data_IF_069104806298
#
_entry.id   IF_069104806298
#
_cell.length_a   1.000
_cell.length_b   1.000
_cell.length_c   1.000
_cell.angle_alpha   90.00
_cell.angle_beta   90.00
_cell.angle_gamma   90.00
#
_symmetry.space_group_name_H-M   'P 1'
#
loop_
_entity.id
_entity.type
_entity.pdbx_description
1 polymer ?
#
# COMPACT_ATOMS: atom_id res chain seq x y z
N UNK A 1 49.63 -20.65 52.34
CA UNK A 1 48.47 -19.82 51.64
C UNK A 1 48.65 -19.42 50.34
N UNK A 2 48.11 -20.14 49.22
CA UNK A 2 48.41 -19.53 47.97
C UNK A 2 46.83 -19.32 47.42
N UNK A 3 46.97 -18.21 47.06
CA UNK A 3 46.24 -17.23 46.31
C UNK A 3 46.16 -17.75 45.09
N UNK A 4 45.04 -18.37 44.42
CA UNK A 4 44.31 -19.10 43.12
C UNK A 4 43.83 -17.07 42.66
N UNK A 5 44.52 -16.84 41.71
CA UNK A 5 43.51 -15.99 40.77
C UNK A 5 42.91 -16.47 39.68
N UNK A 6 41.85 -16.27 39.66
CA UNK A 6 40.95 -16.65 38.47
C UNK A 6 40.82 -15.32 37.78
N UNK A 7 41.19 -15.95 36.36
CA UNK A 7 40.92 -14.90 35.39
C UNK A 7 39.74 -15.85 34.35
N UNK A 8 38.39 -14.64 34.58
CA UNK A 8 37.60 -14.77 33.63
C UNK A 8 37.64 -14.14 32.27
N UNK A 9 37.87 -14.83 31.17
CA UNK A 9 38.19 -14.14 29.81
C UNK A 9 36.80 -13.97 29.90
N UNK A 10 35.87 -13.00 29.56
CA UNK A 10 34.79 -12.86 29.15
C UNK A 10 35.30 -12.36 27.34
N UNK A 11 34.98 -13.82 26.51
CA UNK A 11 34.59 -13.72 25.31
C UNK A 11 33.64 -12.62 24.56
N UNK A 12 34.39 -11.61 24.19
CA UNK A 12 33.09 -10.62 23.61
C UNK A 12 33.41 -11.66 21.89
N UNK A 13 31.95 -12.11 21.80
CA UNK A 13 31.83 -12.84 20.25
C UNK A 13 31.37 -11.18 19.65
N UNK A 14 31.78 -10.97 18.98
CA UNK A 14 31.54 -9.69 18.16
C UNK A 14 30.33 -10.67 17.27
N UNK A 15 29.07 -10.39 16.97
CA UNK A 15 28.23 -10.74 16.07
C UNK A 15 28.93 -10.21 14.21
N UNK A 16 29.81 -10.59 14.30
CA UNK A 16 29.75 -9.98 13.06
C UNK A 16 28.82 -10.45 12.28
N UNK A 17 27.68 -10.00 11.39
CA UNK A 17 26.54 -9.53 10.45
C UNK A 17 27.34 -10.11 9.34
N UNK A 18 27.54 -11.19 8.54
CA UNK A 18 28.00 -11.42 7.46
C UNK A 18 27.01 -10.98 6.57
N UNK A 19 26.84 -10.30 6.00
CA UNK A 19 26.25 -9.42 4.58
C UNK A 19 26.60 -10.36 3.65
N UNK A 20 25.79 -11.39 3.23
CA UNK A 20 26.16 -12.28 2.05
C UNK A 20 26.58 -11.54 0.93
N UNK A 21 27.44 -11.72 -0.07
CA UNK A 21 28.22 -11.61 -0.71
C UNK A 21 27.39 -10.77 -1.88
N UNK A 22 26.37 -11.61 -2.30
CA UNK A 22 25.23 -10.90 -3.33
C UNK A 22 24.65 -9.50 -3.12
N UNK A 23 24.73 -9.06 -1.81
CA UNK A 23 24.22 -7.44 -1.34
C UNK A 23 25.25 -6.49 -0.50
N UNK A 24 26.74 -7.18 -0.90
CA UNK A 24 27.85 -6.39 -0.45
C UNK A 24 27.77 -4.93 -1.78
N UNK A 25 27.75 -4.79 -2.63
CA UNK A 25 27.12 -4.10 -3.74
C UNK A 25 26.60 -3.00 -3.63
N UNK A 26 25.30 -3.18 -3.12
CA UNK A 26 23.81 -2.09 -2.89
C UNK A 26 23.87 -1.20 -2.58
N UNK A 27 24.91 -0.90 -1.61
CA UNK A 27 25.21 0.35 -0.81
C UNK A 27 24.06 0.59 0.54
N UNK A 28 23.78 1.72 0.80
CA UNK A 28 22.93 1.61 1.89
C UNK A 28 21.90 1.88 1.24
N UNK A 29 20.23 1.14 2.16
CA UNK A 29 19.13 1.35 1.79
C UNK A 29 18.29 -0.09 2.06
N UNK A 30 17.19 0.09 2.06
CA UNK A 30 16.38 -0.96 2.12
C UNK A 30 15.86 -1.99 1.00
N UNK A 31 15.56 -3.05 0.94
CA UNK A 31 15.60 -3.78 -0.56
C UNK A 31 15.10 -5.13 -0.10
N UNK A 32 14.12 -5.60 -1.38
CA UNK A 32 13.94 -6.50 -1.47
C UNK A 32 14.24 -7.21 -2.80
N UNK A 33 14.88 -8.94 -2.21
CA UNK A 33 15.29 -9.63 -2.91
C UNK A 33 14.08 -10.54 -3.55
N UNK A 34 13.27 -10.78 -4.39
CA UNK A 34 12.59 -11.68 -5.22
C UNK A 34 13.35 -12.65 -5.72
N UNK A 35 13.48 -13.93 -5.08
CA UNK A 35 13.70 -15.21 -5.74
C UNK A 35 12.76 -15.83 -6.78
N UNK A 36 12.67 -15.93 -7.77
CA UNK A 36 11.35 -16.10 -8.74
C UNK A 36 12.31 -17.57 -9.56
N UNK A 37 11.21 -18.13 -10.12
CA UNK A 37 11.61 -19.09 -10.65
C UNK A 37 12.46 -19.32 -12.26
N UNK A 38 12.32 -17.91 -12.41
CA UNK A 38 13.18 -17.40 -13.85
C UNK A 38 14.33 -16.72 -13.25
N UNK A 39 14.93 -16.26 -12.23
CA UNK A 39 15.85 -15.92 -11.36
C UNK A 39 15.59 -14.65 -10.46
N UNK A 40 16.63 -14.30 -9.79
CA UNK A 40 16.61 -13.13 -8.79
C UNK A 40 16.05 -11.69 -8.96
N UNK A 41 15.55 -10.60 -8.81
CA UNK A 41 15.05 -9.27 -9.21
C UNK A 41 15.25 -8.67 -7.52
N UNK A 42 16.33 -7.95 -7.39
CA UNK A 42 16.59 -6.95 -6.31
C UNK A 42 15.93 -5.75 -6.60
N UNK A 43 15.51 -5.09 -5.29
CA UNK A 43 14.21 -3.76 -5.61
C UNK A 43 14.91 -3.15 -4.33
N UNK A 44 15.18 -1.23 -4.70
CA UNK A 44 15.34 -0.57 -3.88
C UNK A 44 14.17 0.18 -3.75
N UNK A 45 13.77 -0.31 -2.27
CA UNK A 45 12.29 0.55 -1.76
C UNK A 45 12.67 1.95 -1.31
N UNK A 46 11.66 2.81 -1.37
CA UNK A 46 12.05 4.09 -0.92
C UNK A 46 10.89 4.30 -0.07
N UNK A 47 11.50 4.16 1.14
CA UNK A 47 10.80 4.06 3.05
C UNK A 47 11.04 4.93 3.28
N UNK A 48 11.51 6.09 2.96
CA UNK A 48 11.44 7.95 2.79
C UNK A 48 10.11 8.30 2.55
N UNK A 49 9.81 8.16 1.35
CA UNK A 49 8.98 8.75 0.36
C UNK A 49 7.66 8.28 0.43
N UNK A 50 7.05 6.70 0.15
CA UNK A 50 6.28 6.26 0.75
C UNK A 50 6.07 5.59 1.79
N UNK A 51 6.87 5.58 3.08
CA UNK A 51 6.81 4.82 4.35
C UNK A 51 5.58 4.03 4.39
N UNK A 52 4.45 4.06 4.57
CA UNK A 52 3.40 3.48 4.62
C UNK A 52 2.92 2.47 3.50
N UNK A 53 3.63 2.35 2.31
CA UNK A 53 3.51 1.28 1.34
C UNK A 53 4.62 0.65 1.44
N UNK A 54 5.85 0.92 1.95
CA UNK A 54 6.87 0.18 1.85
C UNK A 54 6.52 -0.69 2.63
N UNK A 55 6.27 -0.46 4.36
CA UNK A 55 6.07 -0.95 5.42
C UNK A 55 4.96 -2.26 5.50
N UNK A 56 3.68 -2.07 4.51
CA UNK A 56 2.85 -2.92 3.98
C UNK A 56 3.28 -4.02 2.83
N UNK A 57 4.38 -3.50 2.55
CA UNK A 57 5.30 -4.65 1.90
C UNK A 57 6.26 -5.39 2.56
N UNK A 58 7.26 -4.77 3.25
CA UNK A 58 8.01 -4.95 4.22
C UNK A 58 7.11 -6.14 4.96
N UNK A 59 6.27 -5.82 5.79
CA UNK A 59 5.88 -6.49 6.44
C UNK A 59 5.03 -7.77 6.09
N UNK A 60 4.31 -7.83 4.93
CA UNK A 60 3.78 -9.04 4.54
C UNK A 60 4.76 -9.92 4.10
N UNK A 61 5.76 -9.36 3.27
CA UNK A 61 7.04 -10.25 2.69
C UNK A 61 7.33 -10.79 4.19
N UNK A 62 8.00 -10.07 5.23
CA UNK A 62 8.26 -10.95 6.84
C UNK A 62 7.64 -11.78 7.19
N UNK A 63 6.14 -11.60 7.39
CA UNK A 63 5.22 -12.90 7.48
C UNK A 63 4.68 -11.89 9.10
N UNK A 64 5.23 -10.81 9.01
CA UNK A 64 4.67 -10.16 10.67
C UNK A 64 3.80 -8.71 10.32
N UNK A 65 3.14 -8.84 9.80
CA UNK A 65 1.78 -7.83 9.61
C UNK A 65 0.51 -7.99 10.45
N UNK A 66 0.31 -7.41 11.12
CA UNK A 66 -0.91 -7.81 12.10
C UNK A 66 -2.22 -7.27 11.37
N UNK A 67 -2.22 -6.94 10.24
CA UNK A 67 -3.76 -6.52 9.71
C UNK A 67 -4.11 -7.03 8.95
N UNK A 68 -3.39 -8.64 8.60
CA UNK A 68 -3.61 -9.60 7.77
C UNK A 68 -4.93 -10.60 7.93
N UNK A 69 -5.50 -10.96 7.14
CA UNK A 69 -6.39 -11.90 7.37
C UNK A 69 -6.12 -13.15 8.18
N UNK A 70 -6.71 -13.83 8.64
CA UNK A 70 -6.48 -15.21 9.98
C UNK A 70 -5.66 -15.91 8.77
N UNK A 71 -6.18 -16.28 7.66
CA UNK A 71 -5.48 -17.60 6.78
C UNK A 71 -3.76 -16.92 5.83
N UNK A 72 -3.73 -15.85 6.33
CA UNK A 72 -2.40 -15.39 6.22
C UNK A 72 -1.18 -14.77 7.03
N UNK A 73 -1.75 -15.45 8.65
CA UNK A 73 -0.75 -15.24 9.56
C UNK A 73 0.04 -15.53 9.59
N UNK A 74 1.30 -15.07 10.25
CA UNK A 74 2.19 -16.12 10.76
C UNK A 74 3.12 -16.62 9.59
N UNK A 75 2.52 -16.27 8.88
CA UNK A 75 3.67 -16.57 6.98
C UNK A 75 4.29 -15.64 6.31
N UNK A 76 4.82 -15.87 5.63
CA UNK A 76 5.59 -14.95 4.51
C UNK A 76 4.27 -14.66 4.00
N UNK A 77 3.88 -13.79 3.34
CA UNK A 77 2.58 -13.66 2.30
C UNK A 77 3.02 -13.65 0.79
N UNK A 78 4.28 -13.28 -0.07
CA UNK A 78 4.75 -13.19 -0.80
C UNK A 78 4.94 -14.80 -1.54
N UNK A 79 5.37 -15.67 -0.55
CA UNK A 79 6.68 -16.76 -1.28
C UNK A 79 5.54 -17.77 -1.75
N UNK A 80 5.74 -18.22 -2.54
CA UNK A 80 4.75 -19.24 -3.74
C UNK A 80 3.30 -18.57 -4.08
N UNK A 81 3.75 -17.43 -4.24
CA UNK A 81 2.81 -16.67 -4.66
C UNK A 81 3.27 -16.51 -6.66
N UNK A 82 2.56 -16.14 -7.63
CA UNK A 82 2.83 -16.33 -8.99
C UNK A 82 2.83 -14.49 -9.65
N UNK A 83 3.28 -14.41 -10.22
CA UNK A 83 3.13 -13.19 -11.15
C UNK A 83 1.74 -13.64 -12.05
N UNK A 84 0.41 -13.30 -12.03
CA UNK A 84 -0.35 -13.92 -12.22
C UNK A 84 -1.63 -13.12 -13.55
N UNK A 85 -0.67 -11.36 -14.04
CA UNK A 85 -1.03 -10.96 -15.13
C UNK A 85 0.28 -10.59 -15.71
N UNK A 86 0.47 -10.87 -16.85
CA UNK A 86 2.05 -10.29 -17.49
C UNK A 86 1.52 -9.54 -19.13
N UNK A 87 1.65 -8.29 -19.02
CA UNK A 87 1.97 -8.05 -20.33
C UNK A 87 3.21 -7.27 -20.70
N UNK A 88 3.67 -8.15 -22.24
CA UNK A 88 4.73 -7.37 -22.86
C UNK A 88 4.42 -5.76 -23.22
N UNK A 89 6.15 -5.06 -23.13
CA UNK A 89 5.77 -3.64 -23.24
C UNK A 89 4.70 -2.66 -22.59
N UNK A 90 4.20 -3.03 -20.96
CA UNK A 90 3.77 -2.86 -20.09
C UNK A 90 4.38 -2.99 -18.69
N UNK A 91 3.67 -4.22 -18.31
CA UNK A 91 4.49 -4.40 -16.66
C UNK A 91 4.26 -6.33 -16.03
N UNK A 92 4.77 -6.33 -15.46
CA UNK A 92 4.71 -8.04 -14.76
C UNK A 92 3.66 -7.62 -13.21
N UNK A 93 2.51 -8.25 -12.83
CA UNK A 93 1.82 -8.07 -12.07
C UNK A 93 1.89 -9.58 -10.63
N UNK A 94 2.07 -9.30 -9.66
CA UNK A 94 1.97 -10.29 -8.88
C UNK A 94 1.11 -9.80 -7.34
N UNK A 95 1.64 -10.54 -6.28
CA UNK A 95 1.41 -10.10 -5.23
C UNK A 95 -0.39 -10.21 -4.78
N UNK A 96 -1.05 -10.78 -5.30
CA UNK A 96 -2.29 -11.61 -5.67
C UNK A 96 -1.99 -12.95 -4.56
N UNK A 97 -2.64 -13.54 -3.52
CA UNK A 97 -2.51 -14.84 -2.86
C UNK A 97 -2.93 -15.48 -3.58
N UNK A 98 -4.40 -15.42 -4.27
CA UNK A 98 -5.06 -16.52 -4.80
C UNK A 98 -5.11 -16.59 -6.35
N UNK A 99 -3.79 -15.24 -6.82
CA UNK A 99 -3.74 -15.70 -8.45
C UNK A 99 -4.64 -15.63 -9.37
N UNK A 100 -5.98 -14.87 -8.61
CA UNK A 100 -6.87 -14.18 -9.85
C UNK A 100 -6.75 -13.03 -10.10
N UNK A 101 -6.25 -12.59 -9.16
CA UNK A 101 -6.15 -10.83 -9.37
C UNK A 101 -7.19 -10.01 -8.46
N UNK A 102 -7.38 -11.08 -7.94
CA UNK A 102 -8.93 -10.16 -6.84
C UNK A 102 -8.88 -10.54 -5.55
N UNK A 103 -7.58 -11.38 -4.94
CA UNK A 103 -6.92 -11.26 -3.48
C UNK A 103 -6.28 -10.28 -3.25
N UNK A 104 -6.92 -10.26 -1.94
CA UNK A 104 -5.71 -9.02 -0.97
C UNK A 104 -6.12 -9.45 0.18
N UNK A 105 -4.73 -8.87 0.86
CA UNK A 105 -4.32 -8.78 2.33
C UNK A 105 -5.70 -9.09 3.58
N UNK A 106 -6.54 -8.68 3.32
CA UNK A 106 -7.94 -8.91 4.21
C UNK A 106 -8.04 -6.65 4.28
N UNK A 107 -7.47 -5.91 4.74
CA UNK A 107 -7.26 -4.87 4.15
C UNK A 107 -7.21 -4.07 3.41
N UNK A 108 -7.10 -2.10 2.80
CA UNK A 108 -6.88 -2.05 2.26
C UNK A 108 -5.96 -0.38 2.61
N UNK A 109 -5.18 0.20 1.93
CA UNK A 109 -4.90 1.42 2.59
C UNK A 109 -4.63 2.57 1.28
N UNK A 110 -4.22 3.82 1.92
CA UNK A 110 -4.00 5.06 1.40
C UNK A 110 -2.60 5.34 0.48
N UNK A 111 -3.01 6.04 -0.82
CA UNK A 111 -2.00 6.53 -1.78
C UNK A 111 -1.10 7.09 -1.05
N UNK A 112 -0.11 6.99 -1.71
CA UNK A 112 1.20 8.08 -1.02
C UNK A 112 1.94 8.25 -2.31
N UNK A 113 1.36 9.33 -3.17
CA UNK A 113 2.11 10.21 -4.48
C UNK A 113 3.32 11.03 -4.02
N UNK A 114 4.60 10.53 -4.34
CA UNK A 114 5.51 11.78 -4.71
C UNK A 114 6.10 12.17 -5.89
N UNK A 115 6.28 13.67 -6.33
CA UNK A 115 6.61 13.93 -7.56
C UNK A 115 8.07 13.45 -7.96
N UNK A 116 8.58 12.88 -7.33
CA UNK A 116 10.06 12.49 -7.82
C UNK A 116 9.96 10.98 -7.75
N UNK A 117 8.65 10.30 -7.81
CA UNK A 117 8.15 8.75 -7.60
C UNK A 117 7.68 8.76 -9.14
N UNK A 118 7.98 8.72 -10.17
CA UNK A 118 7.08 8.54 -11.25
C UNK A 118 7.44 7.02 -12.32
N UNK A 119 6.62 6.61 -13.29
CA UNK A 119 6.87 5.75 -14.07
C UNK A 119 7.47 6.05 -15.33
N UNK A 120 8.59 6.31 -15.05
CA UNK A 120 9.02 6.55 -16.60
C UNK A 120 10.36 6.28 -17.16
N UNK A 121 10.49 4.92 -16.51
CA UNK A 121 11.33 3.75 -17.22
C UNK A 121 10.58 2.26 -16.72
N UNK A 122 11.41 1.04 -17.21
CA UNK A 122 11.36 0.37 -17.03
C UNK A 122 11.64 -0.06 -15.54
N UNK A 123 10.89 -1.31 -14.77
CA UNK A 123 11.98 -1.64 -13.61
C UNK A 123 11.44 -1.01 -12.20
N UNK A 124 10.12 0.04 -12.72
CA UNK A 124 9.63 1.10 -11.29
C UNK A 124 8.43 -0.25 -10.63
N UNK A 125 9.08 -0.46 -9.47
CA UNK A 125 8.01 -1.30 -8.32
C UNK A 125 6.69 -0.17 -7.97
N UNK A 126 5.19 -0.34 -8.48
CA UNK A 126 4.07 0.01 -7.93
C UNK A 126 3.25 -0.61 -7.50
N UNK A 127 2.45 -0.19 -6.39
CA UNK A 127 0.91 -0.69 -6.30
C UNK A 127 -0.30 -1.15 -7.25
N UNK A 128 -0.62 -2.06 -7.46
CA UNK A 128 -1.70 -2.31 -8.14
C UNK A 128 -3.13 -1.83 -7.30
N UNK A 129 -4.27 -1.21 -7.79
CA UNK A 129 -5.38 -0.75 -6.85
C UNK A 129 -6.56 -0.86 -7.86
N UNK A 130 -7.53 -0.46 -7.03
CA UNK A 130 -8.72 -0.46 -8.28
C UNK A 130 -9.40 1.18 -7.85
N UNK A 131 -8.96 1.83 -7.59
CA UNK A 131 -9.06 3.54 -7.53
C UNK A 131 -8.46 3.64 -6.13
N UNK A 132 -8.27 5.13 -5.50
CA UNK A 132 -8.01 6.06 -4.95
C UNK A 132 -8.18 5.03 -3.29
N UNK A 133 -7.28 5.03 -2.77
CA UNK A 133 -6.89 4.08 -1.26
C UNK A 133 -7.50 2.97 -1.15
N UNK A 134 -6.80 1.85 -2.35
CA UNK A 134 -7.47 0.76 -2.81
C UNK A 134 -6.34 -0.12 -2.49
N UNK A 135 -5.29 0.38 -2.23
CA UNK A 135 -3.32 -0.75 -2.35
C UNK A 135 -4.07 -1.65 -1.34
N UNK A 136 -3.40 -3.02 -1.74
CA UNK A 136 -3.47 -4.00 -0.61
C UNK A 136 -2.21 -4.73 -0.45
N UNK A 137 -1.92 -5.90 -1.33
CA UNK A 137 -0.59 -6.19 -1.30
C UNK A 137 -0.39 -6.68 -2.95
N UNK A 138 -1.19 -6.50 -3.76
CA UNK A 138 -0.62 -6.28 -5.29
C UNK A 138 -0.11 -5.34 -5.65
N UNK A 139 0.89 -5.81 -6.22
CA UNK A 139 2.35 -4.74 -7.09
C UNK A 139 2.43 -5.01 -8.66
N UNK A 140 3.01 -4.56 -9.31
CA UNK A 140 3.24 -4.35 -10.51
C UNK A 140 5.17 -4.07 -10.96
N UNK A 141 5.75 -4.48 -11.66
CA UNK A 141 6.92 -3.84 -11.89
C UNK A 141 7.12 -3.57 -13.43
N UNK A 142 6.96 -2.34 -13.88
CA UNK A 142 7.06 -1.78 -14.87
C UNK A 142 7.82 -2.48 -16.18
N UNK A 143 7.55 -2.96 -17.17
CA UNK A 143 8.29 -3.30 -18.29
C UNK A 143 8.69 -1.72 -19.18
N UNK A 144 8.22 -1.31 -19.39
CA UNK A 144 8.75 0.00 -20.08
C UNK A 144 8.20 1.28 -19.29
N UNK A 145 8.29 2.64 -19.85
CA UNK A 145 7.72 3.58 -19.33
C UNK A 145 6.25 3.86 -19.79
N UNK A 146 5.52 4.10 -18.02
CA UNK A 146 3.82 4.17 -18.34
C UNK A 146 3.24 5.56 -17.54
N UNK A 147 3.59 6.60 -18.13
CA UNK A 147 3.68 7.88 -17.34
C UNK A 147 1.91 7.97 -16.96
N UNK A 148 0.92 7.60 -18.03
CA UNK A 148 0.08 7.62 -17.73
C UNK A 148 -0.90 7.50 -16.09
N UNK A 149 0.41 6.12 -15.48
CA UNK A 149 -0.49 5.66 -14.10
C UNK A 149 0.11 6.61 -13.02
N UNK A 150 0.99 7.98 -13.46
CA UNK A 150 1.26 8.98 -12.45
C UNK A 150 0.26 9.41 -11.73
N UNK A 151 0.24 9.59 -10.41
CA UNK A 151 -0.77 9.89 -9.49
C UNK A 151 -2.05 9.40 -9.65
N UNK A 152 -1.75 7.52 -9.91
CA UNK A 152 -2.91 7.01 -10.37
C UNK A 152 -2.88 5.38 -9.36
N UNK A 153 -1.10 5.14 -9.28
CA UNK A 153 -0.77 4.30 -8.77
C UNK A 153 0.63 4.92 -7.79
N UNK A 154 0.82 4.08 -6.91
CA UNK A 154 1.83 4.23 -5.80
C UNK A 154 3.37 4.14 -6.32
N UNK A 155 4.26 4.71 -6.49
CA UNK A 155 5.58 3.94 -6.78
C UNK A 155 6.27 4.21 -5.72
N UNK A 156 6.77 2.98 -5.23
CA UNK A 156 7.22 2.85 -4.17
C UNK A 156 9.08 2.10 -3.90
N UNK A 157 9.39 1.83 -5.36
CA UNK A 157 10.90 0.90 -5.62
C UNK A 157 11.07 0.86 -7.02
N UNK A 158 12.39 0.58 -7.13
CA UNK A 158 12.95 0.45 -8.46
C UNK A 158 13.71 -0.69 -8.18
N UNK A 159 14.02 -1.72 -9.46
CA UNK A 159 14.99 -2.73 -10.13
C UNK A 159 16.46 -1.99 -9.83
N UNK A 160 17.05 -2.62 -8.59
CA UNK A 160 18.68 -2.34 -9.24
C UNK A 160 19.42 -3.45 -9.53
N UNK A 161 18.88 -4.86 -9.54
CA UNK A 161 19.58 -6.09 -10.18
C UNK A 161 18.63 -6.39 -10.70
N UNK A 162 18.33 -7.43 -11.62
CA UNK A 162 17.68 -8.56 -12.44
C UNK A 162 17.07 -8.02 -13.12
N UNK A 163 17.13 -6.80 -13.93
CA UNK A 163 16.03 -6.00 -14.93
C UNK A 163 16.27 -7.56 -16.47
N UNK A 164 17.15 -8.49 -16.72
CA UNK A 164 16.53 -9.17 -17.52
C UNK A 164 16.07 -10.53 -17.13
N UNK A 165 15.32 -10.69 -15.80
CA UNK A 165 14.79 -11.66 -15.61
C UNK A 165 13.29 -11.20 -15.34
N UNK A 166 13.34 -9.16 -15.23
CA UNK A 166 11.98 -8.98 -15.33
C UNK A 166 11.72 -8.86 -16.85
N UNK A 167 12.63 -8.65 -17.78
CA UNK A 167 12.35 -9.27 -19.26
C UNK A 167 12.06 -10.17 -19.63
N UNK A 168 12.98 -11.28 -19.34
CA UNK A 168 12.48 -12.76 -19.47
C UNK A 168 11.03 -12.86 -19.33
N UNK A 169 10.74 -12.70 -17.50
CA UNK A 169 9.31 -12.57 -17.39
C UNK A 169 7.83 -12.31 -17.81
N UNK A 170 8.65 -10.84 -18.64
CA UNK A 170 7.54 -9.95 -19.46
C UNK A 170 7.33 -10.65 -20.93
N UNK A 171 8.53 -11.84 -21.02
CA UNK A 171 8.19 -12.23 -22.90
C UNK A 171 7.47 -13.97 -22.33
N UNK A 172 7.21 -14.18 -21.62
CA UNK A 172 6.87 -15.74 -21.49
C UNK A 172 5.38 -15.62 -22.05
N UNK A 173 4.98 -16.70 -22.30
CA UNK A 173 3.70 -16.96 -23.43
C UNK A 173 2.82 -17.17 -22.30
N UNK A 174 1.61 -16.28 -22.40
CA UNK A 174 0.09 -15.83 -21.84
C UNK A 174 -0.44 -16.33 -22.45
N UNK A 175 -1.69 -16.72 -21.61
CA UNK A 175 -3.24 -17.07 -22.25
C UNK A 175 -3.79 -15.48 -23.16
N UNK A 176 -4.53 -16.33 -24.15
CA UNK A 176 -5.39 -15.00 -25.02
C UNK A 176 -7.08 -14.79 -24.63
N UNK A 177 -7.38 -16.33 -24.15
CA UNK A 177 -9.03 -16.37 -23.79
C UNK A 177 -9.19 -15.66 -22.55
N UNK A 178 -10.31 -14.84 -22.91
CA UNK A 178 -10.64 -14.00 -22.01
C UNK A 178 -10.76 -14.45 -20.29
N UNK A 179 -11.07 -15.47 -19.93
CA UNK A 179 -11.48 -15.43 -18.70
C UNK A 179 -9.85 -16.39 -17.85
N UNK A 180 -8.33 -15.53 -18.86
CA UNK A 180 -7.91 -16.39 -18.49
C UNK A 180 -6.65 -15.23 -18.99
N UNK A 181 -7.21 -13.82 -19.47
CA UNK A 181 -5.97 -13.12 -20.44
C UNK A 181 -4.91 -12.65 -19.78
N UNK A 182 -3.89 -12.59 -20.42
CA UNK A 182 -1.96 -12.07 -19.87
C UNK A 182 -1.80 -13.14 -18.84
N UNK A 183 -2.11 -14.00 -18.51
CA UNK A 183 -2.10 -14.63 -17.28
C UNK A 183 -0.82 -15.75 -18.16
N UNK A 184 0.27 -15.82 -17.37
CA UNK A 184 1.47 -16.95 -18.19
C UNK A 184 0.57 -18.42 -18.17
N UNK A 185 1.30 -18.73 -19.63
CA UNK A 185 0.86 -20.52 -19.79
C UNK A 185 1.52 -21.07 -18.53
N UNK A 186 2.89 -21.26 -17.96
CA UNK A 186 3.65 -21.89 -17.07
C UNK A 186 3.29 -20.57 -16.50
N UNK A 187 3.16 -21.13 -15.14
CA UNK A 187 3.16 -19.80 -13.38
C UNK A 187 4.72 -19.84 -13.36
N UNK A 188 5.01 -18.24 -13.46
CA UNK A 188 6.06 -17.90 -12.89
C UNK A 188 6.08 -17.20 -11.08
N UNK A 189 6.78 -18.27 -10.85
CA UNK A 189 6.51 -18.21 -9.60
C UNK A 189 7.61 -17.02 -8.43
N UNK A 190 7.06 -16.41 -7.43
CA UNK A 190 7.90 -15.93 -6.53
C UNK A 190 8.54 -17.15 -5.83
N UNK A 191 9.54 -17.70 -5.68
CA UNK A 191 9.53 -18.76 -4.58
C UNK A 191 9.54 -18.80 -3.39
N UNK A 192 10.63 -16.89 -2.91
CA UNK A 192 10.53 -16.34 -1.65
C UNK A 192 11.24 -14.77 -2.01
N UNK A 193 11.03 -14.09 -0.75
CA UNK A 193 11.38 -12.74 -0.37
C UNK A 193 11.59 -12.47 0.41
N UNK A 194 12.94 -11.99 0.23
CA UNK A 194 13.54 -11.41 1.80
C UNK A 194 13.79 -10.01 1.53
N UNK A 195 13.60 -9.13 3.28
CA UNK A 195 13.93 -8.10 2.76
C UNK A 195 15.31 -7.83 3.35
N UNK A 196 15.93 -6.52 2.67
CA UNK A 196 17.78 -6.83 2.79
C UNK A 196 17.59 -5.26 3.48
N UNK A 197 18.18 -5.28 4.77
CA UNK A 197 18.58 -3.87 5.78
C UNK A 197 20.24 -3.49 5.61
N UNK A 198 20.64 -2.34 4.51
CA UNK A 198 22.20 -2.25 4.11
C UNK A 198 22.23 -0.62 5.23
N UNK A 199 22.92 -0.61 5.82
CA UNK A 199 23.07 1.11 6.68
C UNK A 199 22.10 0.94 7.99
N UNK A 200 22.10 2.12 8.50
CA UNK A 200 21.69 2.46 9.50
C UNK A 200 20.01 3.02 10.01
N UNK A 201 19.92 3.18 8.77
CA UNK A 201 18.35 4.06 8.52
C UNK A 201 17.27 2.34 8.12
N UNK A 202 17.66 1.86 7.16
CA UNK A 202 17.24 0.82 6.46
C UNK A 202 17.12 -0.18 8.09
N UNK A 203 18.16 -0.77 8.87
CA UNK A 203 18.22 -1.30 9.98
C UNK A 203 16.84 -0.70 11.07
N UNK A 204 16.72 0.70 10.93
CA UNK A 204 15.66 0.82 12.26
C UNK A 204 14.59 0.86 11.68
N UNK A 205 13.96 0.96 10.40
CA UNK A 205 12.69 0.90 9.85
C UNK A 205 12.00 -0.02 10.04
N UNK A 206 11.27 0.05 11.21
CA UNK A 206 10.03 -0.62 11.89
C UNK A 206 8.94 -0.71 11.07
N UNK A 207 8.40 -1.94 10.18
CA UNK A 207 7.33 -1.67 9.28
C UNK A 207 6.36 -1.49 9.77
N UNK A 208 6.30 -2.47 11.04
CA UNK A 208 5.32 -3.40 12.01
C UNK A 208 4.94 -2.01 12.65
N UNK A 209 5.44 -1.29 13.15
CA UNK A 209 5.27 0.30 13.75
C UNK A 209 4.37 1.07 12.74
N UNK A 210 5.05 1.01 11.79
CA UNK A 210 4.31 2.17 10.85
C UNK A 210 3.12 1.87 10.30
N UNK A 211 2.64 0.77 10.20
CA UNK A 211 1.51 0.02 9.56
C UNK A 211 0.69 0.17 11.15
N UNK A 212 1.42 0.47 12.08
CA UNK A 212 0.36 0.11 13.32
C UNK A 212 -0.13 1.70 13.61
N UNK A 213 0.70 2.61 13.56
CA UNK A 213 0.79 3.90 13.44
C UNK A 213 -0.56 4.31 12.88
N UNK A 214 -0.06 4.17 11.52
CA UNK A 214 -1.21 4.79 10.34
C UNK A 214 -2.77 4.04 10.81
N UNK A 215 -2.74 2.79 11.18
CA UNK A 215 -4.43 1.94 10.93
C UNK A 215 -4.72 2.90 12.35
N UNK A 216 -4.11 3.21 13.07
CA UNK A 216 -4.43 4.06 14.38
C UNK A 216 -5.05 5.18 14.26
N UNK A 217 -4.15 6.35 13.23
CA UNK A 217 -4.29 7.25 13.09
C UNK A 217 -5.77 7.34 12.67
N UNK A 218 -6.04 6.95 11.42
CA UNK A 218 -7.40 6.33 9.87
C UNK A 218 -8.52 5.91 11.15
N UNK A 219 -8.22 4.97 11.88
CA UNK A 219 -9.28 4.47 13.23
C UNK A 219 -9.70 6.26 14.20
N UNK A 220 -8.66 6.64 14.38
CA UNK A 220 -9.15 8.44 15.21
C UNK A 220 -9.96 9.14 14.40
N UNK A 221 -9.47 9.41 13.15
CA UNK A 221 -10.25 10.14 12.02
C UNK A 221 -11.85 9.52 11.98
N UNK A 222 -11.52 8.40 11.48
CA UNK A 222 -12.83 7.70 11.49
C UNK A 222 -13.82 8.03 12.48
N UNK A 223 -13.70 7.94 14.40
CA UNK A 223 -13.82 7.94 14.98
C UNK A 223 -14.77 9.24 15.24
N UNK A 224 -13.32 10.60 15.08
CA UNK A 224 -13.77 11.43 14.89
C UNK A 224 -14.93 12.22 14.07
N UNK A 225 -14.83 12.06 12.84
CA UNK A 225 -15.89 11.94 11.93
C UNK A 225 -17.07 11.24 12.39
N UNK A 226 -17.15 10.49 12.57
CA UNK A 226 -18.70 9.79 13.82
C UNK A 226 -19.28 10.88 14.60
N UNK A 227 -18.53 11.42 15.05
CA UNK A 227 -18.81 11.98 16.65
C UNK A 227 -19.07 13.16 15.76
N UNK A 228 -18.51 13.88 14.88
CA UNK A 228 -19.08 15.36 14.66
C UNK A 228 -20.63 14.82 13.86
N UNK A 229 -20.84 13.69 13.39
CA UNK A 229 -22.13 13.56 12.77
C UNK A 229 -23.03 13.28 13.26
N UNK A 230 -22.63 12.40 14.78
CA UNK A 230 -23.94 12.29 15.56
C UNK A 230 -24.01 13.46 16.19
N UNK A 231 -22.78 14.23 16.61
CA UNK A 231 -23.36 15.93 17.40
C UNK A 231 -24.55 16.60 16.00
N UNK A 232 -23.81 16.56 15.41
CA UNK A 232 -24.35 17.50 14.29
C UNK A 232 -25.84 16.94 13.98
N UNK A 233 -26.45 16.01 13.67
CA UNK A 233 -27.89 15.07 14.19
C UNK A 233 -28.69 15.37 14.98
N UNK A 234 -27.83 15.62 16.03
CA UNK A 234 -28.37 15.71 17.68
C UNK A 234 -29.32 17.59 18.00
N UNK A 235 -27.85 18.26 17.17
CA UNK A 235 -27.94 19.48 17.14
C UNK A 235 -29.49 19.61 15.84
N UNK A 236 -29.68 18.99 14.69
CA UNK A 236 -30.51 19.41 13.46
C UNK A 236 -31.95 18.69 14.39
N UNK A 237 -32.12 17.51 15.08
CA UNK A 237 -33.21 17.12 15.74
C UNK A 237 -33.97 18.18 16.75
N UNK A 238 -32.85 18.65 17.59
CA UNK A 238 -32.85 19.83 18.72
C UNK A 238 -33.67 21.23 18.06
N UNK A 239 -33.09 21.41 17.16
CA UNK A 239 -33.64 22.16 16.31
C UNK A 239 -34.81 22.10 15.13
N UNK A 240 -35.48 20.92 14.79
CA UNK A 240 -36.41 20.69 14.05
C UNK A 240 -37.51 20.72 15.10
N UNK A 241 -37.35 20.26 16.21
CA UNK A 241 -38.72 20.36 17.58
C UNK A 241 -38.79 21.48 17.79
N UNK A 242 -38.19 22.50 17.19
CA UNK A 242 -38.40 24.14 18.34
C UNK A 242 -38.35 24.82 17.25
N UNK A 243 -38.02 24.88 15.52
CA UNK A 243 -38.20 25.97 14.94
C UNK A 243 -38.77 25.28 13.62
N UNK A 244 -38.80 24.05 13.01
CA UNK A 244 -38.74 23.61 12.01
C UNK A 244 -40.36 24.11 11.44
N UNK A 245 -40.34 24.69 9.84
CA UNK A 245 -41.61 25.50 9.37
C UNK A 245 -42.16 24.09 8.40
N UNK A 246 -42.95 24.08 8.56
CA UNK A 246 -43.67 22.85 7.75
C UNK A 246 -44.71 23.30 6.80
N UNK A 247 -44.06 23.05 5.29
CA UNK A 247 -44.70 23.51 3.89
C UNK A 247 -45.85 22.46 3.92
N UNK A 248 -46.61 23.12 2.95
CA UNK A 248 -48.29 22.15 2.47
C UNK A 248 -48.09 21.01 2.21
N UNK A 249 -46.45 21.25 1.25
CA UNK A 249 -45.86 19.76 0.84
C UNK A 249 -45.64 19.14 1.57
N UNK A 250 -46.01 18.78 2.66
CA UNK A 250 -44.64 17.72 4.23
C UNK A 250 -43.28 17.83 3.99
N UNK A 251 -42.67 18.99 3.27
CA UNK A 251 -41.46 19.00 3.46
C UNK A 251 -41.15 19.86 4.80
N UNK A 252 -40.59 19.86 5.54
CA UNK A 252 -40.01 20.46 6.84
C UNK A 252 -38.41 21.24 6.83
N UNK A 253 -38.96 22.55 6.52
CA UNK A 253 -37.85 23.62 6.10
C UNK A 253 -36.93 24.45 7.65
N UNK A 254 -35.69 23.73 7.74
CA UNK A 254 -34.90 24.66 9.05
C UNK A 254 -34.12 25.36 8.13
N UNK A 255 -33.80 26.73 8.80
CA UNK A 255 -32.96 27.59 8.30
C UNK A 255 -32.40 27.79 9.55
N UNK A 256 -31.15 27.62 9.18
CA UNK A 256 -29.70 27.29 10.42
C UNK A 256 -29.36 28.66 10.01
N UNK A 257 -29.21 29.54 9.03
CA UNK A 257 -28.72 31.00 9.27
C UNK A 257 -29.31 31.76 8.47
N UNK A 258 -29.74 32.77 8.62
CA UNK A 258 -30.27 33.93 7.51
C UNK A 258 -29.57 34.36 6.84
N UNK A 259 -29.43 34.14 5.34
CA UNK A 259 -28.90 35.10 4.58
C UNK A 259 -28.92 36.76 4.57
N UNK A 260 -27.91 37.17 4.49
CA UNK A 260 -27.84 38.57 4.29
C UNK A 260 -28.06 39.04 2.57
N UNK A 261 -28.39 38.16 1.58
CA UNK A 261 -28.29 38.66 0.75
C UNK A 261 -29.10 39.22 -0.10
N UNK A 262 -29.54 39.48 -1.56
CA UNK A 262 -31.34 39.73 -2.21
C UNK A 262 -31.51 38.47 -2.06
N UNK A 263 -32.70 38.38 -1.83
CA UNK A 263 -33.76 37.36 -2.34
C UNK A 263 -33.74 36.95 -3.75
N UNK A 264 -33.60 35.89 -4.11
CA UNK A 264 -34.18 35.27 -5.71
C UNK A 264 -35.39 35.46 -6.33
N UNK A 265 -35.83 36.01 -7.57
CA UNK A 265 -36.97 36.43 -8.01
C UNK A 265 -37.08 34.92 -8.86
N UNK A 266 -38.63 34.93 -9.41
CA UNK A 266 -38.96 33.61 -10.61
C UNK A 266 -37.56 33.87 -11.30
N UNK A 267 -37.16 33.08 -11.77
CA UNK A 267 -36.51 33.06 -13.26
C UNK A 267 -34.93 33.34 -12.88
N UNK A 268 -34.40 33.64 -11.58
CA UNK A 268 -33.36 33.55 -10.87
C UNK A 268 -32.43 32.22 -11.25
N UNK A 269 -31.17 32.41 -11.84
CA UNK A 269 -30.37 31.39 -11.70
C UNK A 269 -29.72 31.42 -10.36
N UNK A 270 -29.91 30.69 -9.71
CA UNK A 270 -29.45 30.11 -8.31
C UNK A 270 -28.27 28.91 -8.24
N UNK A 271 -26.73 28.88 -7.75
CA UNK A 271 -26.48 28.08 -7.40
C UNK A 271 -26.58 27.89 -6.11
N UNK A 272 -27.06 26.25 -6.08
CA UNK A 272 -27.08 25.64 -4.53
C UNK A 272 -26.07 24.82 -4.65
N UNK A 273 -25.38 24.48 -3.11
CA UNK A 273 -24.87 23.69 -2.37
C UNK A 273 -25.65 22.92 -2.15
N UNK A 274 -25.63 21.32 -1.47
CA UNK A 274 -25.93 20.46 -1.07
C UNK A 274 -25.53 19.22 -0.39
N UNK A 275 -25.91 18.92 0.86
CA UNK A 275 -25.08 17.61 1.16
C UNK A 275 -25.98 17.22 1.63
N UNK A 276 -26.11 15.47 1.56
CA UNK A 276 -27.44 14.41 1.67
C UNK A 276 -26.71 13.50 2.79
N UNK A 277 -27.22 13.07 3.77
CA UNK A 277 -27.51 11.91 4.33
C UNK A 277 -28.39 11.02 4.35
N UNK A 278 -28.03 9.66 4.42
CA UNK A 278 -29.34 8.58 4.59
C UNK A 278 -29.26 8.69 5.57
N UNK A 279 -30.21 8.59 6.42
CA UNK A 279 -30.44 8.51 7.82
C UNK A 279 -31.20 6.29 8.15
#
# INVERSE_FOLDING_TARGET
>A
MKKIIVIVLIGISALTSCTSSKYRDLGDGLFADINTSQGDIIIKLEMEKTPVTVANFVSLAEGNNPFVSEEYKDRKYYDGIIFHRVIKDFMIQGGDPTGTGRGNPGYRFKDEFNDSLVHDKAGILSMANSGPKTNGSQFFITHKETPFLDGKHTVFGEVVSGHVVVDSIANVKTYAEPNRKDKPVVDVVMNSMTIVRNGKDARNFDAVKVMTDYFAEEEAVIAAMAKVKSDFAEEIKEQEQNLAQELPSGLKILTLEEGTGAKPKIGDKVLVYYAGWLT
#
